data_IF_813661774528
#
_entry.id   IF_813661774528
#
_cell.length_a   1.000
_cell.length_b   1.000
_cell.length_c   1.000
_cell.angle_alpha   90.00
_cell.angle_beta   90.00
_cell.angle_gamma   90.00
#
_symmetry.space_group_name_H-M   'P 1'
#
loop_
_entity.id
_entity.type
_entity.pdbx_description
1 polymer ?
#
# COMPACT_ATOMS: atom_id res chain seq x y z
N UNK A 1 -13.95 12.42 29.96
CA UNK A 1 -15.23 11.65 29.75
C UNK A 1 -15.19 11.73 27.85
N UNK A 2 -15.06 9.94 28.04
CA UNK A 2 -14.64 9.35 26.38
C UNK A 2 -16.17 9.43 25.92
N UNK A 3 -16.21 9.61 24.51
CA UNK A 3 -17.19 9.84 23.62
C UNK A 3 -17.75 7.96 23.74
N UNK A 4 -17.47 6.84 24.39
CA UNK A 4 -18.28 5.70 24.36
C UNK A 4 -19.24 5.55 25.66
N UNK A 5 -19.05 6.97 26.90
CA UNK A 5 -19.68 6.61 27.71
C UNK A 5 -21.45 7.36 27.31
N UNK A 6 -21.83 8.24 26.23
CA UNK A 6 -23.06 8.75 25.30
C UNK A 6 -23.00 7.67 24.74
N UNK A 7 -22.52 6.31 24.11
CA UNK A 7 -23.51 5.85 23.09
C UNK A 7 -23.76 4.69 24.10
N UNK A 8 -23.16 4.57 25.40
CA UNK A 8 -23.85 3.14 26.06
C UNK A 8 -25.28 3.93 26.69
N UNK A 9 -25.73 5.12 27.20
CA UNK A 9 -26.52 5.94 28.09
C UNK A 9 -27.59 5.68 26.41
N UNK A 10 -27.10 6.06 25.24
CA UNK A 10 -28.56 5.88 24.53
C UNK A 10 -29.13 4.69 24.01
N UNK A 11 -28.05 3.60 24.54
CA UNK A 11 -28.53 2.18 24.07
C UNK A 11 -29.47 1.82 24.96
N UNK A 12 -29.05 2.45 26.46
CA UNK A 12 -30.29 1.87 27.52
C UNK A 12 -31.27 2.20 27.59
N UNK A 13 -32.15 3.35 26.96
CA UNK A 13 -33.21 3.92 26.99
C UNK A 13 -34.33 3.61 26.05
N UNK A 14 -33.45 2.93 25.13
CA UNK A 14 -34.23 2.39 23.93
C UNK A 14 -35.20 0.99 23.90
N UNK A 15 -35.49 0.18 25.38
CA UNK A 15 -35.40 -1.23 25.58
C UNK A 15 -37.29 -1.64 25.96
N UNK A 16 -38.24 -1.04 25.19
CA UNK A 16 -39.51 -1.66 25.28
C UNK A 16 -40.01 -1.26 24.40
N UNK A 17 -39.98 -1.85 23.27
CA UNK A 17 -41.07 -2.57 22.22
C UNK A 17 -40.79 -3.40 21.41
N UNK A 18 -41.62 -4.21 21.27
CA UNK A 18 -41.25 -5.55 20.13
C UNK A 18 -41.42 -5.23 19.31
N UNK A 19 -41.80 -3.98 18.50
CA UNK A 19 -41.22 -3.60 16.95
C UNK A 19 -40.04 -3.13 16.66
N UNK A 20 -39.22 -3.02 18.05
CA UNK A 20 -37.57 -2.95 17.25
C UNK A 20 -36.70 -3.81 16.70
N UNK A 21 -36.99 -5.08 16.79
CA UNK A 21 -36.07 -6.29 16.51
C UNK A 21 -35.35 -6.08 15.38
N UNK A 22 -37.14 -5.92 14.52
CA UNK A 22 -36.91 -6.35 13.45
C UNK A 22 -35.98 -4.71 12.44
N UNK A 23 -36.52 -3.66 13.28
CA UNK A 23 -35.30 -2.45 13.09
C UNK A 23 -33.88 -2.12 13.55
N UNK A 24 -33.50 -3.20 14.46
CA UNK A 24 -32.40 -3.32 14.80
C UNK A 24 -31.47 -4.38 13.55
N UNK A 25 -32.09 -5.22 12.92
CA UNK A 25 -31.21 -5.99 12.17
C UNK A 25 -31.17 -5.51 11.06
N UNK A 26 -32.63 -4.84 10.48
CA UNK A 26 -31.91 -3.78 9.43
C UNK A 26 -31.42 -2.93 9.68
N UNK A 27 -30.88 -1.70 10.53
CA UNK A 27 -29.85 -1.01 10.86
C UNK A 27 -29.22 -1.30 11.43
N UNK A 28 -28.47 -2.70 11.71
CA UNK A 28 -27.15 -3.21 12.13
C UNK A 28 -27.02 -3.85 10.94
N UNK A 29 -27.61 -4.34 9.85
CA UNK A 29 -27.38 -4.71 7.84
C UNK A 29 -27.09 -3.96 7.58
N UNK A 30 -27.63 -2.22 7.58
CA UNK A 30 -27.32 -1.39 6.62
C UNK A 30 -26.49 -0.58 7.21
N UNK A 31 -26.11 -0.58 8.46
CA UNK A 31 -24.76 -0.10 9.36
C UNK A 31 -23.95 -1.29 8.85
N UNK A 32 -23.87 -2.60 8.47
CA UNK A 32 -22.03 -3.24 8.18
C UNK A 32 -22.28 -3.15 6.55
N UNK A 33 -23.53 -2.68 5.85
CA UNK A 33 -23.50 -2.83 4.47
C UNK A 33 -23.15 -1.49 4.05
N UNK A 34 -23.11 -0.09 5.11
CA UNK A 34 -22.59 1.44 5.00
C UNK A 34 -20.78 0.82 5.58
N UNK A 35 -20.41 0.23 6.49
CA UNK A 35 -19.33 -0.42 7.18
C UNK A 35 -18.62 -1.13 5.79
N UNK A 36 -19.02 -2.11 5.23
CA UNK A 36 -18.46 -2.86 4.25
C UNK A 36 -18.69 -2.15 2.60
N UNK A 37 -19.77 -1.36 2.43
CA UNK A 37 -19.74 -0.65 1.51
C UNK A 37 -18.65 0.45 0.98
N UNK A 38 -17.71 0.31 2.15
CA UNK A 38 -16.60 1.95 2.23
C UNK A 38 -15.57 0.94 1.97
N UNK A 39 -15.25 -0.50 1.57
CA UNK A 39 -14.02 -1.04 0.88
C UNK A 39 -13.20 0.07 0.14
N UNK A 40 -12.39 1.23 1.08
CA UNK A 40 -11.64 2.19 -0.05
C UNK A 40 -10.60 1.54 -0.92
N UNK A 41 -11.17 1.71 -2.24
CA UNK A 41 -10.25 0.53 -3.17
C UNK A 41 -8.29 1.23 -2.81
N UNK A 42 -7.65 0.05 -2.49
CA UNK A 42 -6.36 -0.08 -2.36
C UNK A 42 -5.48 1.19 -3.27
N UNK A 43 -4.99 2.04 -2.70
CA UNK A 43 -3.89 2.97 -3.45
C UNK A 43 -2.44 2.30 -3.84
N UNK A 44 -2.31 2.77 -4.79
CA UNK A 44 -0.71 2.35 -5.25
C UNK A 44 0.35 3.34 -6.11
N UNK A 45 1.26 2.91 -6.20
CA UNK A 45 2.09 4.07 -7.04
C UNK A 45 1.97 3.31 -8.30
N UNK A 46 1.50 4.58 -9.37
CA UNK A 46 1.24 4.57 -10.75
C UNK A 46 2.34 4.80 -11.28
N UNK A 47 3.22 4.43 -12.61
CA UNK A 47 4.13 5.02 -13.78
C UNK A 47 4.28 5.68 -15.00
N UNK A 48 3.89 6.53 -15.07
CA UNK A 48 3.76 6.75 -16.65
C UNK A 48 5.17 6.83 -17.42
N UNK A 49 5.23 6.09 -17.97
CA UNK A 49 6.83 5.84 -19.12
C UNK A 49 6.77 6.68 -20.24
N UNK A 50 5.38 7.77 -20.39
CA UNK A 50 5.74 8.69 -21.58
C UNK A 50 7.20 10.01 -20.77
N UNK A 51 7.09 9.96 -19.54
CA UNK A 51 7.16 10.95 -18.71
C UNK A 51 8.59 10.44 -17.93
N UNK A 52 8.72 8.81 -17.56
CA UNK A 52 10.22 8.52 -16.72
C UNK A 52 11.53 8.73 -17.53
N UNK A 53 12.14 9.27 -17.29
CA UNK A 53 13.65 9.72 -17.72
C UNK A 53 15.15 8.33 -17.51
N UNK A 54 14.12 7.78 -16.20
CA UNK A 54 15.18 6.39 -15.63
C UNK A 54 16.01 7.19 -14.64
N UNK A 55 16.00 8.35 -13.88
CA UNK A 55 17.24 9.54 -13.61
C UNK A 55 17.25 8.53 -11.74
N UNK A 56 16.84 7.63 -11.71
CA UNK A 56 16.67 6.81 -10.44
C UNK A 56 16.35 7.17 -8.90
N UNK A 57 16.38 9.05 -8.96
CA UNK A 57 15.75 9.55 -7.77
C UNK A 57 14.79 8.78 -7.04
N UNK A 58 13.51 8.44 -7.79
CA UNK A 58 12.53 7.91 -6.82
C UNK A 58 13.18 6.06 -6.08
N UNK A 59 14.23 5.75 -6.91
CA UNK A 59 14.76 4.67 -5.59
C UNK A 59 15.38 4.81 -4.92
N UNK A 60 16.72 6.06 -4.67
CA UNK A 60 17.17 6.26 -3.83
C UNK A 60 16.33 7.35 -2.60
N UNK A 61 15.13 7.98 -2.88
CA UNK A 61 14.64 8.46 -2.65
C UNK A 61 13.50 7.77 -1.59
N UNK A 62 12.99 6.41 -1.85
CA UNK A 62 12.51 5.26 -1.32
C UNK A 62 13.06 4.55 -0.51
N UNK A 63 14.61 4.20 -0.57
CA UNK A 63 16.03 3.70 0.11
C UNK A 63 15.72 4.73 1.55
N UNK A 64 16.43 5.83 1.23
CA UNK A 64 16.94 6.96 2.50
C UNK A 64 15.53 7.00 3.16
N UNK A 65 14.21 7.22 2.85
CA UNK A 65 12.83 6.84 3.83
C UNK A 65 12.44 6.45 4.44
N UNK A 66 13.48 5.14 4.21
CA UNK A 66 13.17 3.42 5.18
C UNK A 66 14.59 3.24 5.84
N UNK A 67 15.38 4.41 5.76
CA UNK A 67 16.97 3.68 6.97
C UNK A 67 16.68 4.68 7.88
N UNK A 68 16.59 4.15 9.22
CA UNK A 68 16.64 4.36 10.43
C UNK A 68 16.96 6.27 11.26
N UNK A 69 17.96 6.62 10.23
CA UNK A 69 18.82 8.09 10.39
C UNK A 69 18.36 9.32 9.25
N UNK A 70 17.83 8.50 7.85
CA UNK A 70 16.94 9.02 7.10
C UNK A 70 17.62 9.76 6.62
N UNK A 71 19.30 9.70 5.96
CA UNK A 71 19.91 10.71 5.48
C UNK A 71 20.62 10.06 4.38
N UNK A 72 20.70 10.61 3.44
CA UNK A 72 21.29 10.34 2.11
C UNK A 72 22.63 10.30 2.13
N UNK A 73 23.23 10.97 3.13
CA UNK A 73 25.20 11.34 2.90
C UNK A 73 25.38 9.23 3.61
N UNK A 74 24.85 9.20 4.86
CA UNK A 74 25.24 8.02 5.06
C UNK A 74 24.33 6.53 4.62
N UNK A 75 23.81 6.27 3.47
CA UNK A 75 23.86 5.37 2.68
C UNK A 75 24.60 4.85 1.69
N UNK A 76 25.14 3.94 2.13
CA UNK A 76 26.08 2.97 1.69
C UNK A 76 25.31 2.28 0.05
N UNK A 77 26.01 1.91 -0.78
CA UNK A 77 25.62 0.99 -1.67
C UNK A 77 24.58 -0.47 -1.64
N UNK A 78 25.42 -0.99 -0.40
CA UNK A 78 25.01 -2.48 0.05
C UNK A 78 23.97 -1.99 1.10
N UNK A 79 23.50 -0.70 1.37
CA UNK A 79 22.16 -0.63 2.62
C UNK A 79 21.35 0.48 1.69
N UNK A 80 21.43 0.29 0.24
CA UNK A 80 20.30 0.59 -1.03
C UNK A 80 18.85 -0.05 -0.99
N UNK A 81 18.06 0.27 -0.19
CA UNK A 81 17.16 -1.23 -0.12
C UNK A 81 15.76 -0.51 -0.70
N UNK A 82 15.99 -0.11 -1.69
CA UNK A 82 14.63 0.81 -2.56
C UNK A 82 13.26 -0.64 -2.50
N UNK A 83 12.46 -0.11 -2.10
CA UNK A 83 10.90 -0.62 -2.52
C UNK A 83 10.56 -0.50 -3.94
N UNK A 84 10.90 0.46 -4.84
CA UNK A 84 10.45 0.56 -6.16
C UNK A 84 11.68 0.16 -6.89
N UNK A 85 11.38 0.02 -8.03
CA UNK A 85 12.76 0.05 -9.39
C UNK A 85 12.17 0.17 -10.27
N UNK A 86 13.23 1.00 -10.91
CA UNK A 86 13.49 1.81 -12.17
C UNK A 86 13.75 0.60 -13.13
N UNK A 87 13.01 0.07 -14.27
CA UNK A 87 13.61 -0.80 -15.30
C UNK A 87 13.72 -0.29 -16.73
N UNK A 88 14.76 0.12 -17.49
CA UNK A 88 15.43 0.85 -18.62
C UNK A 88 15.16 -0.77 -19.47
N UNK A 89 14.61 -0.74 -20.33
CA UNK A 89 14.66 -1.39 -21.84
C UNK A 89 14.53 -0.15 -22.96
N UNK A 90 15.16 -1.24 -24.26
CA UNK A 90 15.37 -0.07 -25.51
C UNK A 90 14.05 0.29 -25.32
N UNK A 91 12.86 -0.26 -25.52
CA UNK A 91 11.42 0.82 -26.21
C UNK A 91 11.10 1.76 -24.76
N UNK A 92 11.62 1.60 -23.98
CA UNK A 92 10.49 2.35 -22.63
C UNK A 92 11.34 1.95 -21.41
N UNK A 93 11.37 3.43 -20.73
CA UNK A 93 12.06 3.61 -19.20
C UNK A 93 10.43 3.53 -18.29
N UNK A 94 10.34 3.02 -17.22
CA UNK A 94 9.04 2.72 -16.41
C UNK A 94 9.60 3.27 -14.99
N UNK A 95 8.85 2.74 -14.10
CA UNK A 95 9.42 2.42 -12.73
C UNK A 95 8.24 1.34 -11.82
N UNK A 96 8.77 0.18 -11.70
CA UNK A 96 7.93 -0.95 -10.73
C UNK A 96 7.65 -0.74 -9.54
N UNK A 97 6.57 -0.59 -8.62
CA UNK A 97 6.41 -0.23 -7.44
C UNK A 97 5.16 -1.74 -6.99
N UNK A 98 5.19 -2.27 -5.60
CA UNK A 98 3.82 -2.75 -5.63
C UNK A 98 2.48 -2.61 -5.95
N UNK A 99 1.67 -3.10 -6.50
CA UNK A 99 0.43 -2.69 -6.57
C UNK A 99 -0.75 -2.35 -5.42
N UNK A 100 -0.05 -2.99 -4.16
CA UNK A 100 -1.31 -3.26 -3.39
C UNK A 100 -2.29 -4.36 -3.95
N UNK A 101 -2.23 -5.11 -4.41
CA UNK A 101 -3.81 -5.57 -4.95
C UNK A 101 -4.61 -6.39 -3.79
N UNK A 102 -6.03 -5.93 -4.35
CA UNK A 102 -6.73 -6.91 -3.68
C UNK A 102 -6.83 -7.64 -2.73
N UNK A 103 -6.61 -8.80 -3.85
CA UNK A 103 -6.97 -10.22 -3.55
C UNK A 103 -5.32 -10.71 -2.52
N UNK A 104 -4.39 -9.41 -2.87
CA UNK A 104 -2.76 -9.74 -2.46
C UNK A 104 -1.96 -11.66 -2.11
N UNK A 105 -2.13 -11.87 -3.86
CA UNK A 105 -1.91 -13.25 -3.62
C UNK A 105 -0.34 -13.38 -3.40
N UNK A 106 0.37 -12.54 -2.77
CA UNK A 106 2.06 -12.62 -2.08
C UNK A 106 1.64 -13.19 -0.66
N UNK A 107 0.56 -12.37 -0.09
CA UNK A 107 0.15 -12.51 1.28
C UNK A 107 -0.41 -14.20 1.29
N UNK A 108 -1.04 -14.03 0.15
CA UNK A 108 -1.87 -15.78 0.58
C UNK A 108 -1.01 -16.77 0.38
N UNK A 109 0.10 -17.06 -0.40
CA UNK A 109 1.15 -18.11 -0.20
C UNK A 109 2.11 -17.69 0.99
N UNK A 110 1.72 -16.74 1.84
CA UNK A 110 3.45 -16.72 2.78
C UNK A 110 2.95 -17.49 3.95
N UNK A 111 3.87 -18.80 4.46
CA UNK A 111 3.76 -20.02 5.13
C UNK A 111 3.36 -19.61 6.70
N UNK A 112 4.28 -17.85 6.99
CA UNK A 112 4.28 -17.62 8.13
C UNK A 112 3.57 -16.05 8.57
N UNK A 113 2.68 -15.61 7.64
CA UNK A 113 1.52 -14.70 7.60
C UNK A 113 2.21 -13.30 7.82
N UNK A 114 3.36 -13.36 7.40
CA UNK A 114 4.27 -12.58 7.75
C UNK A 114 4.19 -10.42 6.62
N UNK A 115 3.14 -10.93 5.84
CA UNK A 115 2.46 -10.34 4.70
C UNK A 115 0.85 -9.69 5.03
N UNK A 116 0.67 -8.39 6.01
CA UNK A 116 -0.74 -8.04 6.63
C UNK A 116 -0.75 -7.12 5.79
N UNK A 117 -2.43 -6.83 6.33
CA UNK A 117 -2.99 -5.48 5.42
C UNK A 117 -3.40 -5.24 6.72
N UNK A 118 -2.83 -3.47 7.03
CA UNK A 118 -3.16 -2.55 7.77
C UNK A 118 -3.26 -1.33 7.80
N UNK A 119 -4.46 -0.25 8.04
CA UNK A 119 -4.56 0.68 7.26
C UNK A 119 -4.60 1.53 5.87
N UNK A 120 -5.41 0.35 5.43
CA UNK A 120 -5.53 0.76 3.96
C UNK A 120 -4.03 0.49 2.99
N UNK A 121 -2.95 -0.35 3.77
CA UNK A 121 -1.85 -0.26 2.76
C UNK A 121 -1.26 -2.08 3.21
N UNK A 122 -0.44 -2.93 2.76
CA UNK A 122 0.16 -3.89 2.76
C UNK A 122 1.43 -3.65 3.11
N UNK A 123 1.68 -4.55 4.07
CA UNK A 123 3.34 -4.63 4.01
C UNK A 123 4.17 -5.92 4.71
N UNK A 124 5.17 -5.97 4.99
CA UNK A 124 6.19 -7.22 5.25
C UNK A 124 6.22 -6.62 6.94
N UNK A 125 5.95 -7.79 7.58
CA UNK A 125 6.20 -7.74 8.67
C UNK A 125 7.64 -8.56 9.39
N UNK A 126 8.50 -7.45 9.19
CA UNK A 126 10.11 -8.02 8.85
C UNK A 126 10.20 -9.10 10.22
N UNK A 127 9.51 -9.11 11.51
CA UNK A 127 10.04 -9.91 12.21
C UNK A 127 9.46 -11.44 12.06
N UNK A 128 8.64 -11.23 11.54
CA UNK A 128 7.98 -12.83 11.06
C UNK A 128 8.55 -13.47 9.63
N UNK A 129 9.00 -12.68 8.78
CA UNK A 129 9.61 -12.71 7.80
C UNK A 129 10.94 -13.88 7.52
N UNK A 130 10.57 -15.42 7.06
CA UNK A 130 11.56 -16.32 7.40
C UNK A 130 12.24 -16.20 5.51
N UNK A 131 12.11 -15.16 4.77
CA UNK A 131 13.06 -14.84 3.37
C UNK A 131 12.84 -16.49 2.65
N UNK A 132 11.44 -16.91 2.36
CA UNK A 132 11.21 -18.32 2.04
C UNK A 132 10.69 -17.67 0.27
N UNK A 133 10.85 -16.59 -0.07
CA UNK A 133 10.71 -16.07 -1.24
C UNK A 133 9.39 -16.59 -2.09
N UNK A 134 8.44 -17.36 -1.78
CA UNK A 134 7.25 -17.78 -2.22
C UNK A 134 6.51 -16.63 -2.59
N UNK A 135 6.79 -15.42 -1.92
CA UNK A 135 5.80 -14.08 -2.62
C UNK A 135 6.36 -13.57 -2.92
N UNK A 136 7.76 -13.51 -4.07
CA UNK A 136 8.14 -13.68 -5.20
C UNK A 136 7.93 -14.51 -6.28
N UNK A 137 7.49 -15.34 -6.38
CA UNK A 137 6.34 -16.05 -7.84
C UNK A 137 5.25 -15.62 -7.76
N UNK A 138 4.41 -15.33 -6.47
CA UNK A 138 2.98 -15.06 -6.85
C UNK A 138 2.73 -13.94 -6.91
N UNK A 139 4.14 -12.66 -7.21
CA UNK A 139 3.52 -11.49 -7.30
C UNK A 139 3.35 -11.40 -8.95
N UNK A 140 2.13 -10.84 -9.80
CA UNK A 140 2.20 -10.48 -11.02
C UNK A 140 3.05 -9.93 -11.73
N UNK A 141 3.10 -8.79 -10.33
CA UNK A 141 3.60 -7.38 -10.89
C UNK A 141 5.51 -7.34 -11.14
N UNK A 142 5.83 -8.60 -10.08
CA UNK A 142 7.37 -8.78 -9.90
C UNK A 142 7.66 -7.71 -8.98
N UNK A 143 7.06 -6.83 -8.19
CA UNK A 143 7.15 -5.98 -7.43
C UNK A 143 7.92 -6.35 -5.79
N UNK A 144 7.78 -7.89 -5.75
CA UNK A 144 8.74 -8.33 -4.67
C UNK A 144 10.23 -8.24 -4.75
N UNK A 145 10.75 -8.62 -3.63
CA UNK A 145 12.30 -8.84 -3.53
C UNK A 145 11.90 -9.14 -2.34
N UNK A 146 13.49 -10.11 -1.79
CA UNK A 146 14.02 -10.32 -0.92
C UNK A 146 15.66 -10.54 -0.97
N UNK A 147 15.77 -9.47 0.14
CA UNK A 147 17.50 -8.78 0.43
C UNK A 147 17.64 -9.69 1.57
N UNK A 148 19.17 -9.57 1.96
CA UNK A 148 20.20 -10.01 2.90
C UNK A 148 20.46 -8.36 3.65
N UNK A 149 19.90 -8.65 5.23
CA UNK A 149 20.05 -7.24 5.44
C UNK A 149 20.67 -7.51 7.32
N UNK A 150 21.77 -7.30 7.67
CA UNK A 150 21.94 -7.60 8.88
C UNK A 150 22.18 -9.30 9.48
N UNK A 151 22.25 -9.82 8.46
CA UNK A 151 22.23 -11.87 8.85
C UNK A 151 20.84 -12.08 8.89
N UNK A 152 20.11 -11.40 7.95
CA UNK A 152 18.30 -11.58 7.87
C UNK A 152 18.17 -11.30 6.31
N UNK A 153 17.79 -12.59 6.04
CA UNK A 153 17.18 -13.01 4.80
C UNK A 153 15.07 -12.17 4.60
N UNK A 154 14.71 -11.37 4.23
CA UNK A 154 13.17 -11.10 4.09
C UNK A 154 12.80 -10.31 3.04
N UNK A 155 11.95 -10.35 2.82
CA UNK A 155 11.10 -9.95 1.78
C UNK A 155 10.63 -8.00 1.94
N UNK A 156 10.81 -7.56 0.94
CA UNK A 156 10.44 -6.14 0.89
C UNK A 156 9.66 -5.61 -0.14
N UNK A 157 8.93 -4.73 -0.01
CA UNK A 157 7.31 -4.19 -1.06
C UNK A 157 7.32 -3.30 -0.54
N UNK A 158 6.87 -2.10 -1.90
CA UNK A 158 6.09 -0.95 -1.40
C UNK A 158 5.34 -0.77 -0.67
N UNK A 159 5.46 -0.01 0.57
CA UNK A 159 4.38 -0.15 1.81
C UNK A 159 3.26 1.32 1.46
N UNK A 160 3.56 2.35 0.52
CA UNK A 160 3.03 3.51 0.77
C UNK A 160 4.03 4.24 1.18
N UNK A 161 4.84 4.28 1.73
CA UNK A 161 5.68 5.02 3.04
C UNK A 161 4.68 5.18 3.80
N UNK A 162 3.67 4.48 4.55
CA UNK A 162 2.94 4.63 5.40
C UNK A 162 3.32 5.53 6.97
N UNK A 163 4.54 5.64 7.26
CA UNK A 163 5.16 6.53 8.43
C UNK A 163 5.29 7.79 7.84
N UNK A 164 5.15 8.45 6.80
CA UNK A 164 5.77 9.27 6.55
C UNK A 164 3.76 10.31 6.15
N UNK A 165 3.82 11.78 6.47
CA UNK A 165 2.37 12.08 6.13
C UNK A 165 2.46 12.85 5.08
N UNK A 166 3.51 13.19 4.25
CA UNK A 166 3.68 13.32 3.20
C UNK A 166 3.45 12.46 1.74
N UNK A 167 3.31 11.14 2.71
CA UNK A 167 3.00 10.01 1.60
C UNK A 167 4.05 9.56 0.94
N UNK A 168 4.40 8.97 -0.24
CA UNK A 168 5.51 8.23 -0.77
C UNK A 168 6.12 9.32 -1.49
N UNK A 169 7.39 8.89 -0.63
CA UNK A 169 9.40 10.10 -1.19
C UNK A 169 9.35 9.90 -2.65
N UNK A 170 9.01 8.36 -3.11
CA UNK A 170 9.65 8.23 -4.42
C UNK A 170 8.56 9.34 -5.05
N UNK A 171 7.31 9.43 -4.99
CA UNK A 171 6.49 10.41 -5.76
C UNK A 171 6.92 11.70 -5.65
N UNK A 172 7.11 12.15 -4.55
CA UNK A 172 7.65 13.50 -4.08
C UNK A 172 8.80 13.79 -5.04
N UNK A 173 9.50 13.07 -5.05
CA UNK A 173 10.95 13.33 -5.29
C UNK A 173 11.23 12.94 -7.17
N UNK A 174 9.71 12.53 -7.80
CA UNK A 174 10.21 12.44 -8.99
C UNK A 174 10.40 13.98 -9.55
N UNK A 175 11.51 14.25 -10.74
CA UNK A 175 11.28 15.54 -11.20
C UNK A 175 10.19 15.74 -12.26
N UNK A 176 10.26 14.34 -13.23
CA UNK A 176 9.50 14.58 -14.00
C UNK A 176 7.83 14.70 -13.67
N UNK A 177 7.25 14.47 -12.52
CA UNK A 177 6.02 13.80 -12.25
C UNK A 177 5.80 12.42 -13.08
N UNK A 178 6.54 11.92 -13.51
CA UNK A 178 6.12 10.49 -14.14
C UNK A 178 5.52 9.57 -12.55
N UNK A 179 5.30 9.85 -11.83
CA UNK A 179 4.85 8.92 -10.23
C UNK A 179 3.99 9.68 -9.84
N UNK A 180 2.76 8.83 -9.38
CA UNK A 180 1.30 9.44 -8.90
C UNK A 180 1.34 8.29 -8.19
N UNK A 181 0.78 8.74 -6.79
CA UNK A 181 -0.02 7.64 -5.85
C UNK A 181 -1.52 7.89 -6.34
N UNK A 182 -2.20 6.47 -6.59
CA UNK A 182 -3.46 6.66 -7.16
C UNK A 182 -4.42 5.69 -6.57
N UNK A 183 -5.69 6.07 -6.91
CA UNK A 183 -6.51 4.68 -6.31
C UNK A 183 -7.61 4.25 -7.68
N UNK A 184 -8.22 3.24 -7.93
CA UNK A 184 -8.61 2.91 -8.84
C UNK A 184 -9.83 3.70 -9.50
N UNK A 185 -10.22 4.89 -9.42
CA UNK A 185 -11.26 5.68 -9.12
C UNK A 185 -10.51 7.14 -10.30
N UNK A 186 -9.14 7.30 -9.95
CA UNK A 186 -8.17 8.15 -10.45
C UNK A 186 -7.72 7.43 -11.80
N UNK A 187 -7.39 6.22 -11.95
CA UNK A 187 -6.81 5.69 -13.02
C UNK A 187 -8.21 5.48 -13.83
N UNK A 188 -9.79 5.40 -13.34
CA UNK A 188 -10.71 4.83 -14.59
C UNK A 188 -10.94 5.99 -15.02
N UNK A 189 -11.25 7.62 -14.32
CA UNK A 189 -10.93 9.10 -14.78
C UNK A 189 -9.83 9.08 -15.98
N UNK A 190 -8.69 8.82 -15.28
CA UNK A 190 -7.35 9.02 -16.33
C UNK A 190 -7.99 8.32 -17.71
N UNK A 191 -8.27 7.26 -17.74
CA UNK A 191 -8.25 6.33 -18.79
C UNK A 191 -9.74 7.11 -19.83
N UNK A 192 -10.72 7.52 -18.75
CA UNK A 192 -11.74 8.46 -19.81
C UNK A 192 -11.70 9.41 -20.28
N UNK A 193 -10.22 10.23 -19.97
CA UNK A 193 -9.98 11.70 -20.18
C UNK A 193 -9.17 11.46 -21.40
N UNK A 194 -8.42 9.83 -21.68
CA UNK A 194 -7.57 9.68 -22.82
C UNK A 194 -8.14 9.28 -24.11
N UNK A 195 -9.25 8.98 -23.99
CA UNK A 195 -9.86 8.01 -25.23
C UNK A 195 -10.25 9.66 -26.35
N UNK A 196 -9.94 8.75 -27.54
CA UNK A 196 -9.91 9.97 -28.46
C UNK A 196 -11.40 9.84 -28.91
N UNK A 197 -11.51 11.22 -28.86
CA UNK A 197 -13.42 11.08 -29.35
C UNK A 197 -13.70 10.83 -30.88
#
# INVERSE_FOLDING_TARGET
MSERSKLDEILTNFSRTPFLIKARMIFRLALLAFYDGGKGMNRFIMADAGKCIGCRTCEVACAVSHQQNQDCAALSPAEMVSRIRVIKDQAFTTAVACHQCEDAPCANVCPVQAIRRERGHIFVEQSRCIGCKSCMLACPFGAMRVVAQESQVQAIKCDLCWHRDNGPACVEACPTHALQCVDAMQVQRQRLRQQPV
#
